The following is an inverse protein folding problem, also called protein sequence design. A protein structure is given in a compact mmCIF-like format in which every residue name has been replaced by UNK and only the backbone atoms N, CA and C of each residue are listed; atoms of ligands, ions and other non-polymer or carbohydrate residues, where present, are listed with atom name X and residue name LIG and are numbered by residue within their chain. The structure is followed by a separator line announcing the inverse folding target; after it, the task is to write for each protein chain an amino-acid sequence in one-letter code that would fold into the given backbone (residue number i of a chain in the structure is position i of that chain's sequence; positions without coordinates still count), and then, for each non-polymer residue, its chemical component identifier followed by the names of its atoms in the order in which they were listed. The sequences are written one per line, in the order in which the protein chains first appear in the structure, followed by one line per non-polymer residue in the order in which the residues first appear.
data_IF_941452252918
#
_entry.id   IF_941452252918
#
_cell.length_a   1.000
_cell.length_b   1.000
_cell.length_c   1.000
_cell.angle_alpha   90.00
_cell.angle_beta   90.00
_cell.angle_gamma   90.00
#
_symmetry.space_group_name_H-M   'P 1'
#
loop_
_entity.id
_entity.type
_entity.pdbx_description
1 polymer ?
#
# COMPACT_ATOMS: atom_id res chain seq x y z
N UNK A 1 9.22 -1.33 -3.69
CA UNK A 1 9.40 -0.15 -2.61
C UNK A 1 8.81 -0.91 -1.28
N UNK A 2 9.52 -0.77 0.06
CA UNK A 2 8.79 -1.38 1.15
C UNK A 2 8.24 -0.18 1.85
N UNK A 3 7.38 -0.31 2.27
CA UNK A 3 5.89 0.69 2.53
C UNK A 3 6.49 0.94 4.09
N UNK A 4 6.91 0.35 5.00
CA UNK A 4 7.41 0.57 5.93
C UNK A 4 8.96 1.15 6.05
N UNK A 5 9.83 1.32 5.18
CA UNK A 5 11.48 1.42 5.42
C UNK A 5 11.56 3.25 4.00
N UNK A 6 11.04 2.57 2.96
CA UNK A 6 11.38 3.62 1.84
C UNK A 6 12.23 2.80 1.22
N UNK A 7 12.59 1.65 1.35
CA UNK A 7 13.57 0.64 0.83
C UNK A 7 13.57 -0.15 -0.51
N UNK A 8 14.24 -0.27 -1.45
CA UNK A 8 13.89 -1.07 -2.82
C UNK A 8 14.19 -2.24 -2.07
N UNK A 9 12.97 -3.27 -2.12
CA UNK A 9 13.52 -4.79 -2.08
C UNK A 9 13.09 -5.39 -3.39
N UNK A 10 14.70 -6.25 -4.17
CA UNK A 10 15.04 -6.70 -4.87
C UNK A 10 13.51 -8.13 -4.99
N UNK A 11 12.94 -8.29 -5.87
CA UNK A 11 12.26 -9.46 -6.24
C UNK A 11 12.09 -10.25 -7.10
N UNK A 12 12.69 -11.46 -7.25
CA UNK A 12 12.83 -12.22 -8.39
C UNK A 12 11.18 -13.16 -8.76
N UNK A 13 10.72 -13.59 -9.80
CA UNK A 13 9.73 -14.65 -10.21
C UNK A 13 10.25 -15.10 -11.56
N UNK A 14 9.96 -16.51 -12.09
CA UNK A 14 9.90 -16.78 -13.46
C UNK A 14 8.15 -16.69 -13.98
N UNK A 15 7.72 -16.42 -12.96
CA UNK A 15 5.85 -16.21 -13.24
C UNK A 15 5.52 -15.01 -13.95
N UNK A 16 5.06 -14.68 -15.45
CA UNK A 16 4.93 -13.36 -16.31
C UNK A 16 3.48 -13.07 -15.00
N UNK A 17 2.37 -13.48 -15.12
CA UNK A 17 1.64 -12.95 -14.11
C UNK A 17 1.81 -12.64 -12.70
N UNK A 18 3.01 -13.06 -11.87
CA UNK A 18 3.43 -12.21 -10.53
C UNK A 18 4.36 -11.44 -10.69
N UNK A 19 5.09 -11.16 -11.80
CA UNK A 19 5.62 -9.81 -12.16
C UNK A 19 4.79 -8.58 -12.95
N UNK A 20 4.57 -8.82 -13.66
CA UNK A 20 2.81 -8.25 -13.95
C UNK A 20 2.04 -7.48 -12.97
N UNK A 21 1.99 -8.60 -11.94
CA UNK A 21 1.47 -7.85 -10.50
C UNK A 21 1.93 -7.07 -10.00
N UNK A 22 3.25 -7.21 -10.11
CA UNK A 22 4.35 -6.31 -9.11
C UNK A 22 4.26 -5.40 -9.65
N UNK A 23 4.52 -4.90 -10.82
CA UNK A 23 4.46 -3.69 -11.58
C UNK A 23 3.35 -3.13 -11.45
N UNK A 24 2.25 -3.97 -11.11
CA UNK A 24 0.95 -2.67 -10.94
C UNK A 24 0.97 -2.45 -9.98
N UNK A 25 1.02 -3.02 -9.13
CA UNK A 25 1.22 -3.01 -7.94
C UNK A 25 2.34 -1.99 -7.11
N UNK A 26 3.55 -2.01 -7.47
CA UNK A 26 4.20 -0.57 -7.48
C UNK A 26 3.44 0.51 -8.08
N UNK A 27 3.18 0.45 -9.22
CA UNK A 27 2.71 2.02 -9.63
C UNK A 27 1.18 2.39 -9.11
N UNK A 28 0.38 1.64 -8.95
CA UNK A 28 -0.87 1.99 -7.82
C UNK A 28 -0.58 2.39 -7.10
N UNK A 29 0.39 1.61 -6.24
CA UNK A 29 0.86 2.34 -4.56
C UNK A 29 1.44 3.97 -4.70
N UNK A 30 2.37 4.37 -5.91
CA UNK A 30 2.94 5.34 -6.05
C UNK A 30 2.22 6.16 -6.31
N UNK A 31 1.10 6.03 -7.31
CA UNK A 31 -0.13 6.68 -7.27
C UNK A 31 -1.54 7.20 -6.57
N UNK A 32 -1.66 6.00 -5.94
CA UNK A 32 -2.56 6.51 -4.42
C UNK A 32 -1.96 7.27 -3.29
N UNK A 33 -0.59 7.21 -3.28
CA UNK A 33 0.44 8.21 -2.36
C UNK A 33 0.13 9.51 -2.86
N UNK A 34 0.71 9.87 -4.11
CA UNK A 34 0.68 11.02 -4.67
C UNK A 34 -0.60 11.89 -4.63
N UNK A 35 -1.81 10.85 -4.96
CA UNK A 35 -3.14 11.27 -4.93
C UNK A 35 -3.46 11.78 -3.31
N UNK A 36 -3.23 11.07 -2.40
CA UNK A 36 -3.29 11.44 -0.83
C UNK A 36 -2.66 12.62 -0.27
N UNK A 37 -1.25 12.52 -1.02
CA UNK A 37 -0.40 13.70 -0.88
C UNK A 37 -0.89 15.61 -1.25
N UNK A 38 -1.88 15.33 -2.27
CA UNK A 38 -1.94 15.86 -3.31
C UNK A 38 -3.92 16.79 -2.81
N UNK A 39 -4.04 15.76 -1.92
CA UNK A 39 -5.73 15.97 -1.26
C UNK A 39 -5.79 17.32 -0.73
N UNK A 40 -7.50 17.35 -0.47
CA UNK A 40 -7.30 18.48 0.80
C UNK A 40 -7.13 18.25 2.07
N UNK A 41 -7.05 16.54 2.14
CA UNK A 41 -6.94 16.11 3.68
C UNK A 41 -5.50 16.29 3.93
N UNK A 42 -5.09 15.93 2.89
CA UNK A 42 -3.35 16.56 3.64
C UNK A 42 -2.87 17.66 4.14
N UNK A 43 -4.26 18.69 4.21
CA UNK A 43 -3.89 20.00 5.12
C UNK A 43 -3.92 19.80 6.26
N UNK A 44 -4.19 18.45 7.14
CA UNK A 44 -4.24 18.60 8.36
C UNK A 44 -4.39 17.81 9.02
N UNK A 45 -3.94 16.26 7.82
CA UNK A 45 -4.17 15.45 8.81
C UNK A 45 -2.14 15.25 8.93
N UNK A 46 -1.67 13.72 9.71
CA UNK A 46 -0.50 13.28 9.38
C UNK A 46 -0.30 12.51 8.49
N UNK A 47 1.19 12.31 8.29
CA UNK A 47 1.41 11.65 6.95
C UNK A 47 0.95 9.59 7.23
N UNK A 48 0.54 9.23 8.34
CA UNK A 48 0.13 7.99 8.98
C UNK A 48 -1.05 7.75 8.68
N UNK A 49 -2.20 9.39 9.10
CA UNK A 49 -3.18 8.90 8.97
C UNK A 49 -4.10 9.47 7.27
N UNK A 50 -2.64 10.06 6.56
CA UNK A 50 -3.69 10.19 5.10
C UNK A 50 -3.36 8.81 4.52
N UNK A 51 -1.86 7.95 5.03
CA UNK A 51 -1.96 6.67 4.76
C UNK A 51 -3.02 5.49 4.49
N UNK A 52 -3.36 5.63 5.95
CA UNK A 52 -4.41 4.89 6.16
C UNK A 52 -5.57 5.16 5.73
N UNK A 53 -5.71 6.39 5.86
CA UNK A 53 -7.22 6.85 5.64
C UNK A 53 -7.62 7.21 4.07
N UNK A 54 -6.54 7.45 3.32
CA UNK A 54 -6.49 7.87 2.29
C UNK A 54 -6.00 6.49 0.69
N UNK A 55 -4.77 6.42 0.99
CA UNK A 55 -3.01 5.63 0.39
C UNK A 55 -4.05 4.26 0.40
N UNK A 56 -3.61 3.80 1.03
CA UNK A 56 -4.20 2.61 1.42
C UNK A 56 -5.18 1.67 0.70
N UNK A 57 -6.72 2.73 0.95
CA UNK A 57 -7.64 2.26 0.55
C UNK A 57 -7.57 2.61 -1.23
N UNK A 58 -7.31 3.34 -1.95
CA UNK A 58 -7.14 4.13 -2.99
C UNK A 58 -6.13 2.80 -3.86
N UNK A 59 -5.00 2.50 -3.09
CA UNK A 59 -3.80 1.59 -3.34
C UNK A 59 -4.95 0.06 -3.95
N UNK A 60 -5.59 -0.13 -2.84
CA UNK A 60 -6.23 -1.61 -3.01
C UNK A 60 -7.30 -1.62 -3.92
N UNK A 61 -8.09 -0.80 -4.31
CA UNK A 61 -9.05 0.11 -5.37
C UNK A 61 -8.65 0.17 -6.50
N UNK A 62 -7.31 0.81 -6.95
CA UNK A 62 -6.73 0.65 -8.19
C UNK A 62 -6.16 -0.46 -9.01
N UNK A 63 -5.89 -1.39 -8.08
CA UNK A 63 -5.57 -2.86 -8.37
C UNK A 63 -6.74 -3.75 -7.87
N UNK A 64 -7.70 -3.94 -7.65
CA UNK A 64 -9.02 -4.86 -7.68
C UNK A 64 -9.64 -4.40 -8.77
N UNK A 65 -9.37 -2.95 -8.98
CA UNK A 65 -10.49 -2.44 -11.02
C UNK A 65 -9.38 -3.13 -11.98
N UNK A 66 -8.27 -3.39 -11.73
CA UNK A 66 -7.56 -4.07 -12.86
C UNK A 66 -7.93 -5.82 -12.93
N UNK A 67 -7.89 -6.40 -11.68
CA UNK A 67 -8.38 -7.80 -11.12
C UNK A 67 -8.60 -8.29 -9.74
N UNK A 68 -9.32 -8.34 -9.37
CA UNK A 68 -9.94 -8.62 -8.58
C UNK A 68 -9.21 -9.67 -7.51
N UNK A 69 -8.53 -10.54 -7.73
CA UNK A 69 -7.33 -11.40 -7.61
C UNK A 69 -6.32 -11.07 -6.52
N UNK A 70 -5.49 -10.15 -7.77
CA UNK A 70 -4.57 -9.08 -7.12
C UNK A 70 -5.20 -7.84 -6.24
N UNK A 71 -6.50 -7.45 -6.32
CA UNK A 71 -6.71 -6.50 -5.06
C UNK A 71 -7.36 -7.00 -3.92
N UNK A 72 -7.49 -8.69 -3.76
CA UNK A 72 -7.35 -9.32 -2.71
C UNK A 72 -5.75 -9.83 -1.80
N UNK A 73 -5.05 -10.20 -2.96
CA UNK A 73 -3.47 -10.35 -2.11
C UNK A 73 -3.57 -8.65 -1.69
N UNK A 74 -3.67 -7.59 -2.71
CA UNK A 74 -3.34 -6.00 -1.88
C UNK A 74 -3.85 -6.14 -0.49
N UNK A 75 -5.00 -6.03 -0.56
CA UNK A 75 -5.46 -5.71 0.61
C UNK A 75 -5.01 -6.91 1.73
N UNK A 76 -4.50 -8.19 1.64
CA UNK A 76 -4.27 -8.89 2.65
C UNK A 76 -2.80 -8.14 3.47
N UNK A 77 -1.86 -7.72 2.28
CA UNK A 77 -0.99 -7.19 2.39
C UNK A 77 -0.95 -6.01 3.45
N UNK A 78 -2.06 -4.98 3.21
CA UNK A 78 -2.34 -3.90 3.48
C UNK A 78 -3.16 -3.98 5.16
N UNK A 79 -3.24 -5.41 5.65
CA UNK A 79 -3.67 -5.85 6.29
C UNK A 79 -2.56 -6.04 7.42
N UNK A 80 -1.84 -6.79 7.21
CA UNK A 80 -0.43 -7.25 7.60
C UNK A 80 0.49 -6.17 8.08
N UNK A 81 0.43 -4.75 6.87
CA UNK A 81 0.96 -3.45 7.45
C UNK A 81 0.15 -2.49 8.77
N UNK A 82 -0.86 -2.39 8.48
CA UNK A 82 -1.50 -2.21 9.60
C UNK A 82 -1.67 -2.58 11.02
N UNK A 83 -1.83 -4.68 11.08
CA UNK A 83 -1.48 -5.19 12.24
C UNK A 83 0.23 -4.60 12.67
N UNK A 84 1.05 -4.63 11.76
CA UNK A 84 2.56 -4.40 12.27
C UNK A 84 2.84 -3.19 12.79
N UNK A 85 2.11 -2.07 12.52
CA UNK A 85 2.41 -1.08 12.94
C UNK A 85 1.72 -0.54 14.56
N UNK A 86 1.04 -1.50 15.09
CA UNK A 86 0.46 -1.13 16.54
C UNK A 86 1.71 -1.33 17.03
N UNK A 87 1.92 -0.57 18.20
CA UNK A 87 2.95 -0.58 18.79
C UNK A 87 2.42 -1.89 20.17
N UNK A 88 3.43 -3.00 20.35
CA UNK A 88 2.87 -3.74 21.03
C UNK A 88 3.23 -2.76 22.50
N UNK A 89 2.11 -2.78 23.28
CA UNK A 89 1.61 -2.06 24.56
C UNK A 89 2.39 -2.75 25.36
N UNK A 90 3.96 -2.05 25.46
CA UNK A 90 4.20 -3.11 27.02
C UNK A 90 3.53 -2.62 28.21
N UNK A 91 2.90 -3.75 28.73
CA UNK A 91 2.16 -3.03 29.97
C UNK A 91 3.76 -3.43 31.22
N UNK A 92 3.71 -1.93 31.57
CA UNK A 92 4.35 -1.30 32.97
C UNK A 92 3.77 -2.35 33.95
#
# INVERSE_FOLDING_TARGET
MDVLTGQPSTRQTVDADELLYWIVDDAARAIAWNFAYRSPAARGADADTLKATVALPLWAAFVSALDPRWGSKTQATIDALLHNSKPTRRAS
#
